data_IF_114740704419
#
_entry.id   IF_114740704419
#
_cell.length_a   1.000
_cell.length_b   1.000
_cell.length_c   1.000
_cell.angle_alpha   90.00
_cell.angle_beta   90.00
_cell.angle_gamma   90.00
#
_symmetry.space_group_name_H-M   'P 1'
#
loop_
_entity.id
_entity.type
_entity.pdbx_description
1 polymer ?
#
# COMPACT_ATOMS: atom_id res chain seq x y z
N UNK A 1 -12.25 28.37 -26.24
CA UNK A 1 -12.09 27.74 -24.82
C UNK A 1 -10.56 27.13 -24.80
N UNK A 2 -9.35 27.82 -23.72
CA UNK A 2 -8.24 27.02 -23.72
C UNK A 2 -8.71 25.75 -22.66
N UNK A 3 -8.14 25.03 -23.74
CA UNK A 3 -8.35 23.41 -23.38
C UNK A 3 -7.32 23.29 -22.81
N UNK A 4 -7.20 23.50 -21.35
CA UNK A 4 -6.20 23.12 -20.41
C UNK A 4 -6.14 21.86 -19.70
N UNK A 5 -4.90 21.18 -20.44
CA UNK A 5 -5.04 19.97 -19.55
C UNK A 5 -4.57 20.13 -18.31
N UNK A 6 -5.38 19.14 -16.98
CA UNK A 6 -4.93 19.73 -15.63
C UNK A 6 -3.83 19.26 -15.54
N UNK A 7 -3.32 18.66 -16.17
CA UNK A 7 -1.82 18.59 -15.82
C UNK A 7 -0.08 19.33 -16.56
N UNK A 8 0.43 19.92 -15.78
CA UNK A 8 1.51 20.13 -16.87
C UNK A 8 2.27 19.44 -17.31
N UNK A 9 2.05 18.21 -17.27
CA UNK A 9 2.69 16.76 -17.65
C UNK A 9 2.40 16.66 -19.03
N UNK A 10 2.91 16.13 -20.25
CA UNK A 10 2.53 15.53 -21.44
C UNK A 10 1.79 14.69 -20.74
N UNK A 11 0.60 13.77 -21.03
CA UNK A 11 0.14 12.53 -21.63
C UNK A 11 0.59 11.24 -21.73
N UNK A 12 1.21 10.68 -20.91
CA UNK A 12 2.70 9.23 -21.06
C UNK A 12 3.47 9.68 -21.18
N UNK A 13 4.40 10.45 -21.45
CA UNK A 13 5.34 10.90 -21.05
C UNK A 13 6.01 10.54 -19.65
N UNK A 14 7.00 9.41 -19.79
CA UNK A 14 7.62 9.60 -18.30
C UNK A 14 9.11 9.98 -18.18
N UNK A 15 8.67 10.48 -17.36
CA UNK A 15 9.84 12.08 -16.93
C UNK A 15 10.55 11.40 -16.03
N UNK A 16 11.75 11.31 -15.74
CA UNK A 16 12.55 11.15 -14.58
C UNK A 16 13.04 12.37 -14.24
N UNK A 17 13.02 12.47 -12.43
CA UNK A 17 12.77 14.03 -11.96
C UNK A 17 11.66 15.00 -12.09
N UNK A 18 10.70 14.59 -13.05
CA UNK A 18 9.92 15.24 -13.44
C UNK A 18 9.89 16.76 -14.16
N UNK A 19 10.12 17.55 -14.13
CA UNK A 19 10.70 19.22 -15.05
C UNK A 19 12.02 19.05 -14.75
N UNK A 20 12.91 18.53 -13.69
CA UNK A 20 13.70 18.45 -13.37
C UNK A 20 14.46 20.27 -12.52
N UNK A 21 13.56 20.53 -12.52
CA UNK A 21 13.40 21.81 -11.52
C UNK A 21 13.60 21.81 -9.88
N UNK A 22 13.35 20.84 -9.23
CA UNK A 22 13.18 20.73 -7.53
C UNK A 22 14.94 21.42 -7.40
N UNK A 23 14.81 21.80 -6.13
CA UNK A 23 16.24 22.69 -5.95
C UNK A 23 17.26 21.21 -5.05
N UNK A 24 18.03 21.15 -5.12
CA UNK A 24 19.16 20.66 -4.43
C UNK A 24 19.19 20.59 -3.03
N UNK A 25 19.03 19.28 -2.25
CA UNK A 25 18.90 19.20 -0.92
C UNK A 25 20.17 19.35 -0.43
N UNK A 26 20.71 20.16 0.62
CA UNK A 26 22.14 20.63 0.84
C UNK A 26 22.51 19.49 2.34
N UNK A 27 23.36 19.44 2.23
CA UNK A 27 23.39 19.04 3.78
C UNK A 27 23.65 19.76 5.04
N UNK A 28 23.57 21.46 4.89
CA UNK A 28 22.77 22.42 6.07
C UNK A 28 21.59 22.52 5.48
N UNK A 29 20.83 21.79 4.99
CA UNK A 29 19.33 21.89 5.00
C UNK A 29 18.87 21.40 6.64
N UNK A 30 17.83 22.10 7.38
CA UNK A 30 16.66 21.65 8.33
C UNK A 30 16.26 20.65 8.44
N UNK A 31 16.11 19.85 6.56
CA UNK A 31 15.68 18.76 6.48
C UNK A 31 16.50 17.24 5.89
N UNK A 32 17.69 17.77 6.18
CA UNK A 32 19.35 16.78 5.79
C UNK A 32 18.68 15.51 6.88
N UNK A 33 18.72 14.78 6.46
CA UNK A 33 18.62 13.61 6.92
C UNK A 33 16.82 12.89 7.47
N UNK A 34 15.82 13.99 7.17
CA UNK A 34 14.51 13.18 7.58
C UNK A 34 14.74 12.21 6.30
N UNK A 35 13.68 11.24 7.01
CA UNK A 35 13.09 9.68 6.23
C UNK A 35 11.52 9.52 6.85
N UNK A 36 11.33 9.07 5.57
CA UNK A 36 9.40 8.48 5.70
C UNK A 36 10.07 6.78 6.44
N UNK A 37 9.39 6.60 8.21
CA UNK A 37 9.69 5.34 8.24
C UNK A 37 9.08 4.57 8.27
N UNK A 38 7.80 5.51 8.70
CA UNK A 38 6.83 3.57 8.62
C UNK A 38 5.09 4.62 7.91
N UNK A 39 4.13 3.64 7.76
CA UNK A 39 3.03 4.35 7.58
C UNK A 39 1.99 3.59 9.06
N UNK A 40 0.57 4.07 8.87
CA UNK A 40 0.13 3.48 9.82
C UNK A 40 -1.34 3.18 9.09
N UNK A 41 -1.65 2.11 9.49
CA UNK A 41 -3.16 1.51 9.17
C UNK A 41 -4.08 1.49 9.91
N UNK A 42 -5.50 1.86 10.40
CA UNK A 42 -6.27 1.28 11.06
C UNK A 42 -6.67 -0.25 10.61
N UNK A 43 -6.89 -1.17 11.57
CA UNK A 43 -7.15 -2.79 11.01
C UNK A 43 -8.51 -2.68 12.09
N UNK A 44 -9.04 -3.53 11.22
CA UNK A 44 -10.56 -3.89 11.84
C UNK A 44 -10.14 -5.73 13.06
N UNK A 45 -9.45 -6.30 12.37
CA UNK A 45 -9.88 -7.69 12.83
C UNK A 45 -7.76 -8.26 12.76
N UNK A 46 -7.45 -8.28 13.97
CA UNK A 46 -5.69 -8.22 14.14
C UNK A 46 -5.40 -9.46 13.66
N UNK A 47 -6.26 -10.54 13.97
CA UNK A 47 -5.88 -12.33 13.44
C UNK A 47 -5.93 -12.35 12.11
N UNK A 48 -6.79 -11.61 11.29
CA UNK A 48 -6.90 -11.88 9.62
C UNK A 48 -5.88 -11.25 8.84
N UNK A 49 -5.70 -10.19 9.99
CA UNK A 49 -4.59 -8.45 9.54
C UNK A 49 -3.30 -9.52 9.15
N UNK A 50 -2.87 -10.08 10.51
CA UNK A 50 -1.70 -10.56 10.58
C UNK A 50 -1.14 -11.68 10.04
N UNK A 51 -2.23 -12.67 10.11
CA UNK A 51 -1.96 -13.80 8.81
C UNK A 51 -2.12 -13.56 7.38
N UNK A 52 -2.79 -12.22 6.93
CA UNK A 52 -2.05 -11.75 5.73
C UNK A 52 -0.52 -10.64 5.57
N UNK A 53 -0.51 -10.50 6.23
CA UNK A 53 1.59 -9.69 6.33
C UNK A 53 2.34 -10.28 7.12
N UNK A 54 1.86 -11.75 8.11
CA UNK A 54 3.06 -12.26 8.27
C UNK A 54 2.92 -13.84 7.56
N UNK A 55 2.06 -14.33 7.26
CA UNK A 55 1.86 -15.46 6.81
C UNK A 55 2.18 -15.05 5.13
N UNK A 56 1.20 -14.77 4.82
CA UNK A 56 1.19 -14.51 3.26
C UNK A 56 2.43 -13.67 3.01
N UNK A 57 2.46 -12.21 3.44
CA UNK A 57 3.41 -11.35 2.96
C UNK A 57 4.83 -11.61 3.22
N UNK A 58 5.15 -12.06 4.85
CA UNK A 58 6.77 -12.99 4.86
C UNK A 58 6.91 -11.65 5.81
N UNK A 59 6.17 -10.73 6.46
CA UNK A 59 6.85 -9.49 7.41
C UNK A 59 6.89 -10.37 8.59
N UNK A 60 7.51 -9.70 9.47
CA UNK A 60 7.95 -9.79 10.91
C UNK A 60 7.83 -8.90 11.93
N UNK A 61 6.77 -9.47 13.02
CA UNK A 61 6.63 -8.55 14.59
C UNK A 61 7.91 -8.08 14.75
N UNK A 62 8.35 -6.73 15.27
CA UNK A 62 9.37 -5.83 15.32
C UNK A 62 8.56 -5.57 17.19
N UNK A 63 7.92 -4.64 17.61
CA UNK A 63 6.82 -5.12 18.68
C UNK A 63 5.57 -5.10 18.91
N UNK A 64 4.76 -5.46 19.51
CA UNK A 64 3.16 -5.18 19.77
C UNK A 64 3.09 -4.82 21.24
N UNK A 65 2.32 -3.34 21.38
CA UNK A 65 2.19 -2.61 22.16
C UNK A 65 0.41 -2.52 22.59
N UNK A 66 0.33 -2.81 23.71
CA UNK A 66 -1.35 -2.72 24.12
C UNK A 66 -1.70 -1.66 24.61
N UNK A 67 -2.08 -0.74 24.98
CA UNK A 67 -2.00 1.21 25.47
C UNK A 67 -3.28 1.24 25.73
N UNK A 68 -4.45 0.18 25.93
CA UNK A 68 -5.69 -0.02 26.93
C UNK A 68 -6.89 0.23 25.60
N UNK A 69 -6.98 1.33 24.97
CA UNK A 69 -8.11 1.04 23.78
C UNK A 69 -8.03 0.59 22.30
N UNK A 70 -6.72 0.71 22.43
CA UNK A 70 -6.25 -0.25 21.22
C UNK A 70 -4.55 -0.45 21.42
N UNK A 71 -4.47 -1.72 20.27
CA UNK A 71 -3.15 -2.23 20.14
C UNK A 71 -2.28 -1.85 18.67
N UNK A 72 -1.31 -1.70 18.63
CA UNK A 72 -0.43 -1.44 18.05
C UNK A 72 0.82 -2.80 17.56
N UNK A 73 0.62 -3.43 16.11
CA UNK A 73 1.58 -4.37 15.79
C UNK A 73 2.11 -3.87 14.91
N UNK A 74 3.49 -3.62 15.47
CA UNK A 74 5.06 -2.97 14.25
C UNK A 74 5.28 -4.08 13.45
N UNK A 75 5.29 -3.92 11.98
CA UNK A 75 6.07 -5.05 11.76
C UNK A 75 6.94 -4.50 10.52
N UNK A 76 7.83 -5.27 10.01
CA UNK A 76 9.08 -5.28 9.11
C UNK A 76 9.40 -5.98 9.05
N UNK A 77 10.60 -6.27 7.22
CA UNK A 77 11.33 -7.66 6.87
C UNK A 77 12.28 -7.32 7.17
N UNK A 78 12.80 -8.64 8.16
CA UNK A 78 14.09 -8.75 8.58
C UNK A 78 15.50 -8.95 7.62
N UNK A 79 16.31 -8.36 7.53
CA UNK A 79 17.49 -8.71 6.45
C UNK A 79 17.29 -10.26 6.05
N UNK A 80 18.09 -10.75 4.80
CA UNK A 80 18.00 -12.28 4.40
C UNK A 80 18.96 -12.46 5.00
N UNK A 81 18.80 -13.74 5.55
CA UNK A 81 19.60 -14.64 6.46
C UNK A 81 19.81 -14.13 8.06
N UNK A 82 18.89 -13.75 8.71
CA UNK A 82 18.58 -13.41 10.27
C UNK A 82 18.82 -14.35 10.78
N UNK A 83 19.22 -14.96 11.74
CA UNK A 83 19.68 -15.96 12.54
C UNK A 83 18.85 -15.97 14.02
N UNK A 84 18.48 -15.21 14.32
CA UNK A 84 17.72 -14.83 15.42
C UNK A 84 16.21 -14.02 14.85
N UNK A 85 15.09 -14.40 14.60
CA UNK A 85 13.98 -13.31 14.47
C UNK A 85 13.70 -12.59 16.05
N UNK A 86 14.07 -13.06 17.38
CA UNK A 86 13.62 -12.05 18.30
C UNK A 86 14.88 -11.19 18.74
N UNK A 87 15.99 -11.59 18.65
CA UNK A 87 16.99 -10.85 18.32
C UNK A 87 16.85 -9.32 17.90
N UNK A 88 16.74 -9.65 16.78
CA UNK A 88 16.45 -8.77 15.13
C UNK A 88 15.25 -8.18 15.85
N UNK A 89 14.57 -8.39 16.04
CA UNK A 89 12.98 -7.49 16.62
C UNK A 89 13.49 -6.74 17.68
N UNK A 90 14.11 -7.51 18.80
CA UNK A 90 14.07 -6.60 19.95
C UNK A 90 15.90 -5.62 20.29
N UNK A 91 16.47 -5.69 18.89
CA UNK A 91 17.42 -4.78 18.64
C UNK A 91 16.50 -3.43 17.62
N UNK A 92 15.82 -3.59 16.16
CA UNK A 92 15.02 -3.14 15.66
C UNK A 92 13.93 -2.19 16.60
N UNK A 93 13.68 -2.75 18.07
CA UNK A 93 12.37 -2.20 18.61
C UNK A 93 13.23 -1.23 19.28
N UNK A 94 14.53 -0.86 19.48
CA UNK A 94 15.24 0.54 20.33
C UNK A 94 15.10 1.67 19.53
N UNK A 95 14.91 2.49 20.72
CA UNK A 95 14.62 3.86 19.67
C UNK A 95 15.82 4.33 18.52
N UNK A 96 17.15 4.11 18.85
CA UNK A 96 17.84 4.61 17.62
C UNK A 96 17.62 3.45 16.65
N UNK A 97 17.48 2.45 16.20
CA UNK A 97 17.10 1.71 15.34
C UNK A 97 15.54 1.75 14.69
N UNK A 98 15.01 2.19 15.60
CA UNK A 98 13.15 1.63 15.26
C UNK A 98 12.80 2.97 14.37
N UNK A 99 13.57 4.10 14.83
CA UNK A 99 13.82 5.70 14.16
C UNK A 99 14.67 5.56 12.20
N UNK A 100 15.22 4.49 12.58
CA UNK A 100 16.18 4.78 11.37
C UNK A 100 15.83 3.92 10.57
N UNK A 101 15.00 2.69 11.11
CA UNK A 101 14.17 1.30 9.80
C UNK A 101 13.46 2.16 8.89
N UNK A 102 13.41 1.46 7.50
CA UNK A 102 12.29 2.62 6.68
C UNK A 102 11.43 1.23 6.16
N UNK A 103 10.34 1.35 6.02
CA UNK A 103 9.37 0.62 5.25
C UNK A 103 8.69 -0.50 6.56
N UNK A 104 8.55 0.44 7.25
CA UNK A 104 7.88 -0.06 8.48
C UNK A 104 6.26 -0.07 8.47
N UNK A 105 5.60 -0.97 8.52
CA UNK A 105 4.30 -0.64 9.16
C UNK A 105 3.24 -1.21 9.92
N UNK A 106 2.97 -0.04 10.87
CA UNK A 106 1.90 0.13 11.71
C UNK A 106 0.90 -0.35 11.88
N UNK A 107 0.29 -1.38 12.37
CA UNK A 107 -1.28 -1.80 12.23
C UNK A 107 -1.88 -1.28 13.26
N UNK A 108 -2.50 -0.71 13.61
CA UNK A 108 -3.62 -0.27 14.55
C UNK A 108 -5.30 -0.53 14.86
N UNK A 109 -4.76 -1.45 15.52
CA UNK A 109 -6.60 -2.02 15.82
C UNK A 109 -7.19 -1.49 17.26
N UNK A 110 -8.06 -0.80 17.01
CA UNK A 110 -8.94 -0.17 17.89
C UNK A 110 -10.30 -1.33 18.08
N UNK A 111 -10.13 -1.07 20.37
CA UNK A 111 -10.81 -2.54 20.02
C UNK A 111 -12.24 -2.71 19.79
N UNK A 112 -12.96 -3.56 19.62
CA UNK A 112 -14.06 -3.99 19.58
C UNK A 112 -14.46 -3.38 17.49
N UNK A 113 -13.53 -2.66 16.90
CA UNK A 113 -13.67 -2.96 15.72
C UNK A 113 -14.18 -4.27 14.82
N UNK A 114 -13.48 -5.11 15.38
CA UNK A 114 -13.71 -6.51 15.22
C UNK A 114 -15.50 -7.41 15.14
N UNK A 115 -16.17 -6.56 16.32
CA UNK A 115 -17.47 -6.90 16.29
C UNK A 115 -18.16 -6.98 14.95
N UNK A 116 -19.49 -8.02 14.85
CA UNK A 116 -20.05 -7.78 14.20
C UNK A 116 -20.74 -6.30 14.31
N UNK A 117 -21.16 -6.16 13.17
CA UNK A 117 -21.86 -3.92 12.71
C UNK A 117 -22.93 -4.12 13.58
N UNK A 118 -23.95 -5.25 13.60
CA UNK A 118 -24.93 -5.11 14.76
C UNK A 118 -24.92 -4.96 15.93
N UNK A 119 -23.84 -5.62 16.62
CA UNK A 119 -23.01 -4.87 18.03
C UNK A 119 -22.39 -4.20 18.37
N UNK A 120 -21.73 -2.90 16.90
CA UNK A 120 -21.30 -1.58 16.86
C UNK A 120 -19.75 -1.67 16.02
N UNK A 121 -19.74 -3.06 15.85
CA UNK A 121 -18.13 -2.97 15.06
C UNK A 121 -18.94 -2.48 13.34
N UNK A 122 -17.55 -2.06 12.86
CA UNK A 122 -17.80 -1.63 11.94
C UNK A 122 -16.09 -1.24 10.77
N UNK A 123 -16.53 -1.43 8.83
CA UNK A 123 -15.47 -1.45 8.34
C UNK A 123 -14.64 -0.47 8.39
N UNK A 124 -13.23 -0.26 8.26
CA UNK A 124 -12.82 0.49 8.02
C UNK A 124 -12.34 1.10 6.55
N UNK A 125 -12.57 2.25 6.24
CA UNK A 125 -12.52 2.99 5.39
C UNK A 125 -10.90 2.64 4.49
N UNK A 126 -10.91 2.16 3.15
CA UNK A 126 -9.59 1.71 1.99
C UNK A 126 -9.05 3.03 1.60
N UNK A 127 -10.14 4.17 1.91
CA UNK A 127 -9.69 5.41 0.68
C UNK A 127 -9.47 4.82 -0.54
N UNK A 128 -10.28 4.18 -0.68
CA UNK A 128 -10.39 4.09 -2.37
C UNK A 128 -11.89 4.41 -2.95
N UNK A 129 -12.66 4.32 -2.30
CA UNK A 129 -14.27 4.52 -2.26
C UNK A 129 -14.63 5.96 -1.49
N UNK A 130 -15.71 6.33 -2.73
CA UNK A 130 -16.63 7.43 -2.36
C UNK A 130 -17.88 7.40 -0.82
N UNK A 131 -17.47 8.26 -0.21
CA UNK A 131 -17.19 9.34 -0.01
C UNK A 131 -16.20 9.44 0.43
N UNK A 132 -15.36 9.05 0.94
CA UNK A 132 -13.87 9.13 1.64
C UNK A 132 -12.41 8.13 0.79
N UNK A 133 -12.40 9.38 -0.17
CA UNK A 133 -11.57 9.04 -1.33
C UNK A 133 -10.29 9.54 -0.28
N UNK A 134 -9.34 9.16 -0.43
CA UNK A 134 -7.74 9.59 -0.24
C UNK A 134 -6.62 8.35 0.20
N UNK A 135 -6.62 7.89 0.90
CA UNK A 135 -5.38 6.43 0.30
C UNK A 135 -5.38 5.87 -0.42
N UNK A 136 -4.47 4.98 -1.48
CA UNK A 136 -4.67 4.99 -2.28
C UNK A 136 -3.92 3.19 -1.64
N UNK A 137 -2.75 3.28 -1.92
CA UNK A 137 -2.22 1.35 -1.89
C UNK A 137 -1.09 1.44 -1.17
N UNK A 138 -0.55 0.61 -0.69
CA UNK A 138 0.83 -0.01 -0.19
C UNK A 138 1.43 -0.11 -1.47
N UNK A 139 2.85 -0.55 -1.55
CA UNK A 139 3.60 -0.93 -2.39
C UNK A 139 4.64 -1.78 -2.02
N UNK A 140 4.19 -2.99 -2.51
CA UNK A 140 5.35 -4.54 -1.97
C UNK A 140 5.93 -4.57 -2.90
N UNK A 141 7.54 -4.98 -2.99
CA UNK A 141 8.57 -5.16 -3.91
C UNK A 141 8.65 -6.43 -4.06
N UNK A 142 8.78 -7.57 -4.79
CA UNK A 142 8.63 -9.24 -4.56
C UNK A 142 9.62 -9.60 -5.90
N UNK A 143 9.93 -10.77 -5.92
CA UNK A 143 10.82 -11.23 -6.40
C UNK A 143 10.50 -11.23 -8.06
N UNK A 144 8.99 -11.97 -8.04
CA UNK A 144 8.28 -12.69 -9.31
C UNK A 144 7.15 -12.20 -9.05
N UNK A 145 6.37 -11.55 -9.21
CA UNK A 145 4.53 -11.03 -9.32
C UNK A 145 3.51 -11.69 -9.68
N UNK A 146 4.54 -12.52 -10.26
CA UNK A 146 3.22 -14.03 -11.45
C UNK A 146 3.16 -14.69 -9.86
N UNK A 147 4.87 -15.26 -9.57
CA UNK A 147 4.29 -16.33 -8.46
C UNK A 147 3.78 -15.83 -7.41
N UNK A 148 4.18 -14.44 -6.89
CA UNK A 148 3.51 -13.96 -5.90
C UNK A 148 2.19 -14.18 -5.98
N UNK A 149 1.60 -13.41 -6.93
CA UNK A 149 -0.05 -13.45 -6.90
C UNK A 149 -0.35 -14.83 -7.14
N UNK A 150 0.29 -15.40 -7.97
CA UNK A 150 -0.75 -17.24 -8.06
C UNK A 150 -0.76 -18.22 -6.01
N UNK A 151 0.20 -17.62 -5.54
CA UNK A 151 -0.07 -18.15 -4.59
C UNK A 151 -0.91 -17.25 -3.43
N UNK A 152 -1.06 -16.18 -3.56
CA UNK A 152 -1.85 -15.50 -2.62
C UNK A 152 -3.24 -15.83 -3.73
N UNK A 153 -3.74 -15.63 -4.40
CA UNK A 153 -4.98 -16.59 -5.38
C UNK A 153 -4.84 -17.78 -4.45
N UNK A 154 -4.38 -18.52 -4.42
CA UNK A 154 -4.19 -19.94 -3.89
C UNK A 154 -4.66 -19.82 -2.50
N UNK A 155 -4.15 -19.26 -1.77
CA UNK A 155 -4.68 -18.65 -0.48
C UNK A 155 -5.76 -17.74 -0.06
N UNK A 156 -7.06 -17.91 -1.10
CA UNK A 156 -8.29 -17.49 -1.34
C UNK A 156 -8.06 -15.72 -1.15
N UNK A 157 -6.86 -15.04 -1.58
CA UNK A 157 -6.85 -13.28 -1.62
C UNK A 157 -7.63 -13.31 -2.87
N UNK A 158 -8.36 -11.97 -2.11
CA UNK A 158 -9.24 -11.54 -3.57
C UNK A 158 -8.28 -10.56 -4.63
N UNK A 159 -8.10 -11.34 -5.84
CA UNK A 159 -7.22 -9.78 -7.03
C UNK A 159 -8.25 -8.96 -7.08
N UNK A 160 -7.68 -7.68 -7.71
CA UNK A 160 -8.80 -6.24 -7.66
C UNK A 160 -8.34 -6.11 -9.20
N UNK A 161 -6.87 -6.63 -9.42
CA UNK A 161 -6.24 -6.44 -11.08
C UNK A 161 -5.61 -7.32 -11.20
N UNK A 162 -5.46 -8.06 -12.29
CA UNK A 162 -4.21 -9.06 -12.50
C UNK A 162 -3.26 -8.88 -13.05
N UNK A 163 -2.44 -9.84 -13.40
CA UNK A 163 -1.66 -9.21 -14.00
C UNK A 163 -1.66 -9.15 -15.81
N UNK A 164 -1.12 -8.09 -16.26
CA UNK A 164 -1.30 -7.91 -17.97
C UNK A 164 -2.77 -7.16 -17.99
N UNK A 165 -3.51 -7.24 -16.90
CA UNK A 165 -4.69 -5.84 -17.24
C UNK A 165 -4.44 -4.82 -17.19
N UNK A 166 -4.89 -3.36 -17.86
CA UNK A 166 -4.19 -2.29 -18.09
C UNK A 166 -5.30 -1.55 -18.39
N UNK A 167 -6.71 -1.58 -18.63
CA UNK A 167 -7.60 -0.79 -19.04
C UNK A 167 -8.27 0.13 -18.22
N UNK A 168 -8.75 1.22 -18.63
CA UNK A 168 -9.52 2.90 -17.91
C UNK A 168 -10.53 1.63 -16.54
N UNK A 169 -11.06 0.91 -16.39
CA UNK A 169 -11.80 -0.16 -15.43
C UNK A 169 -10.73 -0.54 -14.21
N UNK A 170 -9.12 -1.10 -14.24
CA UNK A 170 -8.60 -1.27 -13.76
C UNK A 170 -7.22 -0.31 -13.48
N UNK A 171 -7.26 0.62 -12.98
CA UNK A 171 -7.54 2.16 -12.18
C UNK A 171 -8.26 1.96 -11.19
N UNK A 172 -7.65 2.57 -10.39
CA UNK A 172 -8.64 3.12 -9.04
C UNK A 172 -8.91 4.47 -8.98
N UNK A 173 -9.89 4.88 -9.96
CA UNK A 173 -10.35 5.91 -10.51
C UNK A 173 -12.21 5.74 -10.52
N UNK A 174 -12.66 6.28 -10.10
CA UNK A 174 -14.12 5.54 -9.06
C UNK A 174 -15.26 6.14 -10.30
N UNK A 175 -15.97 5.30 -10.88
CA UNK A 175 -17.32 5.60 -11.57
C UNK A 175 -18.21 7.04 -11.04
N UNK A 176 -18.06 7.37 -9.57
CA UNK A 176 -18.87 8.42 -8.91
C UNK A 176 -17.70 9.64 -9.16
N UNK A 177 -16.38 9.72 -9.41
CA UNK A 177 -15.65 10.61 -9.93
C UNK A 177 -15.38 11.14 -11.48
N UNK A 178 -16.10 9.97 -12.01
CA UNK A 178 -15.98 10.29 -13.64
C UNK A 178 -17.93 10.87 -14.14
N UNK A 179 -18.67 10.51 -13.46
CA UNK A 179 -19.90 10.63 -13.61
C UNK A 179 -20.50 12.40 -12.81
N UNK A 180 -18.86 12.62 -11.98
CA UNK A 180 -18.72 14.25 -12.08
C UNK A 180 -18.04 14.72 -13.00
N UNK A 181 -17.40 14.51 -14.30
CA UNK A 181 -16.56 14.97 -15.00
C UNK A 181 -15.19 14.85 -14.29
N UNK A 182 -14.80 14.32 -13.45
CA UNK A 182 -13.54 13.84 -13.07
C UNK A 182 -12.66 12.85 -13.27
N UNK A 183 -11.49 12.92 -13.48
CA UNK A 183 -11.04 11.72 -13.83
C UNK A 183 -11.24 10.82 -14.89
N UNK A 184 -11.73 11.33 -15.80
CA UNK A 184 -12.11 10.66 -17.23
C UNK A 184 -11.35 10.29 -17.94
N UNK A 185 -11.53 9.40 -19.28
CA UNK A 185 -10.35 9.31 -20.28
C UNK A 185 -10.12 7.73 -20.43
N UNK A 186 -9.21 7.21 -21.24
CA UNK A 186 -8.18 6.05 -21.25
C UNK A 186 -7.23 6.34 -20.91
N UNK A 187 -6.88 5.14 -20.77
CA UNK A 187 -5.34 4.78 -19.55
C UNK A 187 -4.43 5.45 -21.42
N UNK A 188 -2.95 6.41 -20.99
CA UNK A 188 -2.50 6.78 -21.52
C UNK A 188 -1.57 4.90 -22.41
N UNK A 189 -1.05 4.74 -23.64
CA UNK A 189 -0.35 3.32 -24.07
C UNK A 189 0.82 3.12 -23.23
N UNK A 190 1.36 4.39 -22.86
CA UNK A 190 2.69 4.23 -22.76
C UNK A 190 2.83 3.77 -21.41
N UNK A 191 1.40 4.12 -20.69
CA UNK A 191 1.30 3.92 -18.97
C UNK A 191 0.69 2.19 -19.19
N UNK A 192 0.10 2.12 -19.69
CA UNK A 192 -0.25 0.71 -19.75
C UNK A 192 0.64 -0.74 -19.61
N UNK A 193 2.18 -0.30 -20.39
CA UNK A 193 3.02 -1.43 -20.36
C UNK A 193 3.44 -1.15 -19.33
N UNK A 194 3.42 -0.03 -18.29
CA UNK A 194 4.01 -0.49 -17.08
C UNK A 194 2.97 -1.21 -16.13
N UNK A 195 1.74 -0.44 -16.20
CA UNK A 195 0.94 -0.98 -15.45
C UNK A 195 0.28 -2.76 -15.77
N UNK A 196 0.62 -2.90 -16.85
CA UNK A 196 0.36 -4.68 -16.94
C UNK A 196 1.34 -5.71 -16.20
N UNK A 197 2.35 -4.91 -15.16
CA UNK A 197 3.51 -5.53 -15.26
C UNK A 197 3.47 -5.39 -13.12
N UNK A 198 2.01 -5.05 -12.75
CA UNK A 198 1.67 -4.86 -11.58
C UNK A 198 0.73 -5.32 -11.32
N UNK A 199 0.03 -6.20 -9.99
CA UNK A 199 -0.60 -6.37 -9.66
C UNK A 199 -1.73 -5.89 -8.94
N UNK A 200 -2.72 -5.79 -8.37
CA UNK A 200 -3.43 -5.55 -7.09
C UNK A 200 -4.11 -7.05 -6.54
N UNK A 201 -3.65 -6.40 -4.92
CA UNK A 201 -4.58 -7.63 -4.03
C UNK A 201 -5.68 -6.65 -3.17
N UNK A 202 -6.28 -7.20 -2.54
CA UNK A 202 -7.00 -6.79 -1.50
C UNK A 202 -6.45 -7.83 -0.09
N UNK A 203 -6.11 -6.35 0.98
CA UNK A 203 -5.82 -6.84 2.01
C UNK A 203 -6.92 -7.37 3.45
N UNK A 204 -6.47 -8.19 4.00
CA UNK A 204 -7.72 -8.48 5.44
C UNK A 204 -8.46 -7.07 5.86
N UNK A 205 -7.86 -5.89 5.85
CA UNK A 205 -8.31 -4.42 6.12
C UNK A 205 -9.79 -4.19 5.51
N UNK A 206 -9.65 -4.54 3.99
CA UNK A 206 -10.29 -4.52 3.12
C UNK A 206 -11.75 -5.41 3.16
N UNK A 207 -12.14 -6.08 3.92
CA UNK A 207 -12.70 -6.84 4.02
C UNK A 207 -14.14 -7.08 5.07
N UNK A 208 -14.94 -6.50 4.25
CA UNK A 208 -16.29 -7.05 4.52
C UNK A 208 -17.01 -6.76 3.40
N UNK A 209 -18.29 -7.18 2.18
CA UNK A 209 -18.73 -7.09 1.20
C UNK A 209 -19.94 -6.32 1.07
N UNK A 210 -20.04 -5.12 0.25
CA UNK A 210 -20.73 -5.23 -0.82
C UNK A 210 -20.28 -3.53 -2.12
N UNK A 211 -20.12 -4.01 -3.18
CA UNK A 211 -19.72 -3.15 -3.96
C UNK A 211 -18.43 -2.22 -3.86
N UNK A 212 -17.26 -2.64 -4.17
CA UNK A 212 -15.85 -1.80 -4.24
C UNK A 212 -14.97 -1.94 -3.22
N UNK A 213 -14.87 -2.19 -1.49
CA UNK A 213 -14.08 -1.73 -0.99
C UNK A 213 -12.60 -2.89 -1.18
N UNK A 214 -11.71 -1.98 -1.64
CA UNK A 214 -10.43 -2.62 -1.14
C UNK A 214 -9.04 -1.19 -1.06
N UNK A 215 -8.52 -1.73 0.25
CA UNK A 215 -7.15 -1.34 0.43
C UNK A 215 -6.72 -2.30 -0.87
N UNK A 216 -5.91 -1.32 -1.93
CA UNK A 216 -4.65 -1.93 -2.64
C UNK A 216 -3.30 -2.35 -2.15
N UNK A 217 -3.03 -3.45 -2.21
CA UNK A 217 -1.58 -4.15 -2.66
C UNK A 217 -1.26 -4.14 -3.65
N UNK A 218 -0.30 -3.17 -4.21
CA UNK A 218 0.60 -3.16 -5.35
C UNK A 218 1.65 -4.03 -5.32
N UNK A 219 1.61 -5.27 -5.96
CA UNK A 219 3.00 -6.07 -6.34
C UNK A 219 3.75 -5.37 -6.87
N UNK A 220 4.92 -5.00 -7.13
CA UNK A 220 6.23 -5.02 -8.20
C UNK A 220 7.48 -5.82 -8.19
N UNK A 221 8.45 -5.83 -9.37
CA UNK A 221 9.38 -6.48 -9.92
C UNK A 221 10.42 -5.81 -9.47
N UNK A 222 11.61 -6.13 -8.72
CA UNK A 222 12.78 -5.94 -8.57
C UNK A 222 13.38 -5.33 -10.18
N UNK A 223 13.65 -4.27 -11.11
CA UNK A 223 15.07 -4.01 -11.70
C UNK A 223 14.06 -4.77 -13.63
N UNK A 224 13.12 -4.65 -13.50
CA UNK A 224 12.72 -5.01 -15.25
C UNK A 224 11.44 -3.41 -15.66
N UNK A 225 11.13 -3.12 -14.78
CA UNK A 225 9.79 -1.85 -15.02
C UNK A 225 10.69 -0.85 -16.22
N UNK A 226 11.70 -0.66 -16.07
CA UNK A 226 12.19 0.41 -16.90
C UNK A 226 13.49 -0.10 -17.59
N UNK A 227 13.12 -0.90 -18.66
CA UNK A 227 14.00 -0.76 -19.52
C UNK A 227 12.83 -0.55 -21.28
#
# INVERSE_FOLDING_TARGET
>A
MSNTYPSPFEPGAFLPGGHNNDPPVSLSSPTAGYKLNHFMLRIRDPRRTLHFYMDLMGMRTIFTMDFGPCTIYYLGYPPPDTPSLPEWAANTATAHNLTRTLGLLELYHVHGTEKPEEEGGFPISTGNEPPALGFGHLGFTVPDVKEALDRLKGEGVRVIKDLGEAERKDVPLSEWEEKRGVGGGEVHENYKRIFEQIAFVADPVSFEFVLGLVLMLMLMVVGRVYR
#
